data_IF_726561750457
#
_entry.id   IF_726561750457
#
_cell.length_a   1.000
_cell.length_b   1.000
_cell.length_c   1.000
_cell.angle_alpha   90.00
_cell.angle_beta   90.00
_cell.angle_gamma   90.00
#
_symmetry.space_group_name_H-M   'P 1'
#
loop_
_entity.id
_entity.type
_entity.pdbx_description
1 polymer ?
#
# COMPACT_ATOMS: atom_id res chain seq x y z
N UNK A 1 5.30 15.79 -13.82
CA UNK A 1 3.88 15.49 -14.70
C UNK A 1 3.49 14.42 -14.09
N UNK A 2 2.29 13.87 -13.58
CA UNK A 2 2.02 12.78 -13.02
C UNK A 2 1.30 12.24 -14.88
N UNK A 3 1.74 11.08 -15.21
CA UNK A 3 1.02 10.23 -16.39
C UNK A 3 -0.20 9.32 -15.49
N UNK A 4 -1.21 10.12 -15.73
CA UNK A 4 -2.60 8.93 -15.21
C UNK A 4 -2.84 7.72 -16.24
N UNK A 5 -1.58 6.75 -16.94
CA UNK A 5 -1.92 6.06 -17.37
C UNK A 5 -1.34 4.72 -16.93
N UNK A 6 -2.21 3.59 -16.91
CA UNK A 6 -2.12 2.31 -15.88
C UNK A 6 -2.24 1.13 -16.77
N UNK A 7 -1.16 0.05 -17.06
CA UNK A 7 -1.37 -1.06 -17.63
C UNK A 7 -1.32 -2.06 -16.53
N UNK A 8 -2.15 -3.22 -16.53
CA UNK A 8 -1.90 -4.55 -15.94
C UNK A 8 -2.92 -5.60 -16.61
N UNK A 9 -2.07 -6.99 -16.42
CA UNK A 9 -3.16 -7.99 -16.57
C UNK A 9 -4.46 -8.18 -15.50
N UNK A 10 -5.75 -8.32 -16.21
CA UNK A 10 -6.72 -8.72 -15.37
C UNK A 10 -7.37 -9.62 -16.17
N UNK A 11 -7.24 -10.88 -15.30
CA UNK A 11 -8.29 -11.96 -16.00
C UNK A 11 -7.57 -12.50 -17.28
N UNK A 12 -6.43 -12.26 -17.01
CA UNK A 12 -5.23 -13.09 -18.05
C UNK A 12 -5.40 -12.15 -19.34
N UNK A 13 -5.72 -10.95 -19.26
CA UNK A 13 -5.66 -10.06 -20.47
C UNK A 13 -5.09 -8.98 -20.29
N UNK A 14 -4.40 -8.24 -20.68
CA UNK A 14 -3.93 -6.35 -20.99
C UNK A 14 -5.26 -6.04 -20.78
N UNK A 15 -4.87 -5.29 -19.62
CA UNK A 15 -6.31 -3.82 -19.53
C UNK A 15 -5.55 -2.48 -19.38
N UNK A 16 -5.64 -1.89 -20.08
CA UNK A 16 -5.69 -0.07 -19.89
C UNK A 16 -6.65 0.61 -19.53
N UNK A 17 -6.01 1.79 -18.33
CA UNK A 17 -6.60 2.07 -17.72
C UNK A 17 -6.03 3.79 -17.96
N UNK A 18 -6.44 4.40 -18.67
CA UNK A 18 -6.12 6.34 -18.59
C UNK A 18 -7.03 7.22 -18.49
N UNK A 19 -6.41 8.26 -18.06
CA UNK A 19 -7.12 9.65 -18.36
C UNK A 19 -6.08 10.44 -19.17
N UNK A 20 -7.22 10.44 -20.58
CA UNK A 20 -6.89 11.15 -21.55
C UNK A 20 -7.60 12.82 -21.69
N UNK A 21 -7.70 13.92 -22.67
CA UNK A 21 -8.85 15.30 -22.51
C UNK A 21 -9.15 14.89 -24.36
N UNK A 22 -10.35 15.32 -24.13
CA UNK A 22 -11.10 14.78 -25.27
C UNK A 22 -12.03 16.27 -25.21
N UNK A 23 -12.08 16.78 -26.39
CA UNK A 23 -13.20 18.11 -26.31
C UNK A 23 -13.22 18.83 -24.92
N UNK A 24 -11.86 19.75 -25.02
CA UNK A 24 -11.72 19.98 -23.63
C UNK A 24 -12.51 19.19 -22.16
N UNK A 25 -12.52 18.06 -22.31
CA UNK A 25 -12.80 16.80 -21.37
C UNK A 25 -11.99 16.18 -20.61
N UNK A 26 -12.04 15.62 -19.87
CA UNK A 26 -11.40 14.40 -19.31
C UNK A 26 -11.94 13.40 -19.23
N UNK A 27 -11.62 12.51 -20.07
CA UNK A 27 -12.24 10.85 -20.26
C UNK A 27 -11.43 10.16 -19.51
N UNK A 28 -11.66 9.23 -18.84
CA UNK A 28 -11.34 7.57 -18.24
C UNK A 28 -11.99 7.07 -18.76
N UNK A 29 -10.82 6.06 -18.98
CA UNK A 29 -11.22 4.92 -20.24
C UNK A 29 -10.73 3.60 -19.12
N UNK A 30 -11.37 2.45 -19.31
CA UNK A 30 -10.51 1.20 -18.76
C UNK A 30 -10.95 0.31 -20.04
N UNK A 31 -9.80 -0.20 -21.01
CA UNK A 31 -10.40 -0.93 -22.07
C UNK A 31 -9.10 -2.03 -22.24
N UNK A 32 -9.11 -2.86 -22.91
CA UNK A 32 -8.67 -4.07 -23.83
C UNK A 32 -8.13 -3.62 -24.66
N UNK A 33 -6.82 -4.39 -24.55
CA UNK A 33 -5.61 -4.40 -25.99
C UNK A 33 -6.33 -4.14 -27.06
N UNK A 34 -6.96 -5.36 -27.56
CA UNK A 34 -7.80 -5.36 -28.36
C UNK A 34 -8.68 -4.30 -28.82
N UNK A 35 -8.49 -3.17 -28.05
CA UNK A 35 -10.08 -2.22 -28.28
C UNK A 35 -11.44 -1.99 -27.60
N UNK A 36 -11.32 -3.18 -26.88
CA UNK A 36 -12.55 -3.59 -25.99
C UNK A 36 -12.76 -3.08 -24.92
N UNK A 37 -13.53 -1.63 -24.88
CA UNK A 37 -13.96 -1.15 -23.77
C UNK A 37 -14.46 -1.70 -22.78
N UNK A 38 -14.26 -1.96 -21.78
CA UNK A 38 -14.77 -2.21 -20.11
C UNK A 38 -16.14 -1.19 -19.15
N UNK A 39 -15.22 0.01 -19.37
CA UNK A 39 -16.09 1.25 -18.93
C UNK A 39 -15.30 2.79 -19.24
N UNK A 40 -16.14 3.56 -19.54
CA UNK A 40 -15.38 4.58 -19.97
C UNK A 40 -16.54 5.90 -18.83
N UNK A 41 -15.85 6.80 -19.01
CA UNK A 41 -16.20 8.18 -18.12
C UNK A 41 -16.30 9.41 -18.39
N UNK A 42 -17.00 10.45 -18.91
CA UNK A 42 -16.27 11.78 -19.03
C UNK A 42 -16.36 12.59 -17.70
N UNK A 43 -15.64 13.70 -17.41
CA UNK A 43 -15.51 14.86 -16.40
C UNK A 43 -14.97 16.30 -16.61
N UNK A 44 -15.45 17.64 -16.75
CA UNK A 44 -15.51 18.52 -16.95
C UNK A 44 -14.24 19.26 -16.17
N UNK A 45 -13.61 18.41 -14.85
CA UNK A 45 -12.76 18.59 -13.80
C UNK A 45 -11.82 17.57 -13.97
N UNK A 46 -10.43 17.90 -13.27
CA UNK A 46 -9.63 16.56 -13.12
C UNK A 46 -9.56 16.01 -11.90
N UNK A 47 -9.76 16.64 -11.57
CA UNK A 47 -9.99 16.20 -9.82
C UNK A 47 -11.00 14.92 -9.78
N UNK A 48 -12.09 15.01 -10.37
CA UNK A 48 -13.20 13.56 -10.34
C UNK A 48 -12.74 12.88 -11.39
N UNK A 49 -12.05 12.80 -12.56
CA UNK A 49 -10.97 12.07 -13.47
C UNK A 49 -10.30 10.96 -12.28
N UNK A 50 -9.36 11.95 -12.04
CA UNK A 50 -8.45 10.80 -10.76
C UNK A 50 -9.48 10.38 -9.81
N UNK A 51 -10.65 10.66 -9.41
CA UNK A 51 -11.40 9.81 -8.37
C UNK A 51 -11.90 8.55 -8.95
N UNK A 52 -12.00 8.61 -10.22
CA UNK A 52 -12.81 7.34 -11.03
C UNK A 52 -11.77 6.92 -11.73
N UNK A 53 -10.62 7.48 -12.01
CA UNK A 53 -9.36 6.20 -12.95
C UNK A 53 -9.21 5.32 -11.11
N UNK A 54 -9.03 6.11 -9.95
CA UNK A 54 -8.98 5.20 -8.97
C UNK A 54 -10.07 4.05 -8.22
N UNK A 55 -11.32 4.32 -8.94
CA UNK A 55 -12.20 3.75 -8.95
C UNK A 55 -12.18 2.26 -10.29
N UNK A 56 -11.53 2.61 -11.24
CA UNK A 56 -11.60 1.90 -12.34
C UNK A 56 -10.31 1.01 -11.83
N UNK A 57 -9.19 1.61 -11.47
CA UNK A 57 -8.29 0.60 -10.40
C UNK A 57 -8.83 -0.45 -9.70
N UNK A 58 -9.17 -0.10 -8.70
CA UNK A 58 -10.19 -1.01 -7.68
C UNK A 58 -11.05 -1.68 -8.29
N UNK A 59 -11.66 -1.69 -9.40
CA UNK A 59 -13.02 -2.39 -9.97
C UNK A 59 -12.04 -3.62 -10.86
N UNK A 60 -11.02 -2.98 -11.24
CA UNK A 60 -10.30 -4.08 -12.02
C UNK A 60 -8.89 -4.29 -11.28
N UNK A 61 -8.67 -4.84 -10.89
CA UNK A 61 -7.36 -5.31 -9.84
C UNK A 61 -6.20 -6.38 -11.36
N UNK A 62 -4.80 -6.34 -10.80
CA UNK A 62 -4.41 -6.77 -11.87
C UNK A 62 -4.48 -8.11 -11.06
N UNK A 63 -3.75 -9.23 -12.23
CA UNK A 63 -4.10 -10.77 -11.36
C UNK A 63 -2.30 -10.67 -10.38
N UNK A 64 -3.02 -10.99 -9.35
CA UNK A 64 -1.62 -10.90 -8.49
C UNK A 64 -1.27 -12.59 -8.78
N UNK A 65 -0.47 -13.74 -8.83
CA UNK A 65 0.12 -14.72 -8.91
C UNK A 65 0.21 -14.95 -7.02
N UNK A 66 -0.60 -16.08 -6.86
CA UNK A 66 -1.12 -16.33 -4.98
C UNK A 66 0.65 -16.24 -4.73
N UNK A 67 0.65 -15.73 -3.63
CA UNK A 67 1.85 -15.70 -2.90
C UNK A 67 1.74 -17.22 -2.04
N UNK A 68 2.88 -17.53 -2.08
CA UNK A 68 3.47 -18.85 -1.40
C UNK A 68 5.17 -19.11 -0.87
N UNK A 69 4.88 -20.11 0.31
CA UNK A 69 6.36 -20.27 1.15
C UNK A 69 6.25 -18.70 2.01
N UNK A 70 7.44 -18.50 2.09
CA UNK A 70 7.45 -17.17 3.15
C UNK A 70 6.93 -15.77 2.95
N UNK A 71 6.58 -15.75 1.81
CA UNK A 71 5.80 -14.65 1.29
C UNK A 71 4.33 -14.73 1.82
N UNK A 72 3.59 -15.90 1.71
CA UNK A 72 2.37 -16.38 2.03
C UNK A 72 2.82 -15.97 3.15
N UNK A 73 3.76 -16.34 4.32
CA UNK A 73 3.77 -16.83 5.81
C UNK A 73 4.06 -15.03 5.78
N UNK A 74 4.85 -13.99 5.20
CA UNK A 74 5.37 -13.14 5.96
C UNK A 74 3.43 -11.54 5.75
N UNK A 75 2.61 -12.08 4.80
CA UNK A 75 1.31 -11.73 4.59
C UNK A 75 0.92 -11.94 5.88
N UNK A 76 0.90 -13.18 6.09
CA UNK A 76 0.07 -13.39 7.76
C UNK A 76 0.59 -13.12 8.91
N UNK A 77 1.57 -12.94 9.18
CA UNK A 77 2.73 -12.57 9.82
C UNK A 77 2.16 -11.02 10.16
N UNK A 78 2.07 -10.65 9.13
CA UNK A 78 1.65 -8.88 9.16
C UNK A 78 0.36 -8.45 9.24
N UNK A 79 -0.13 -9.22 9.02
CA UNK A 79 -2.22 -9.17 9.32
C UNK A 79 -2.12 -9.58 10.96
N UNK A 80 -1.46 -10.61 11.89
CA UNK A 80 -1.35 -10.58 13.25
C UNK A 80 -0.05 -9.32 13.85
N UNK A 81 0.52 -8.47 13.41
CA UNK A 81 1.24 -7.74 13.77
C UNK A 81 0.70 -6.38 13.55
N UNK A 82 -0.36 -5.94 12.41
CA UNK A 82 -0.89 -4.99 12.15
C UNK A 82 -2.63 -4.96 13.13
N UNK A 83 -3.19 -5.75 13.10
CA UNK A 83 -3.75 -6.50 14.39
C UNK A 83 -3.64 -5.81 16.06
N UNK A 84 -2.42 -6.36 16.33
CA UNK A 84 -1.47 -5.81 17.54
C UNK A 84 -1.12 -4.53 17.79
N UNK A 85 -1.42 -3.59 16.52
CA UNK A 85 -1.41 -2.29 15.96
C UNK A 85 -2.30 -1.78 16.09
N UNK A 86 -3.44 -2.21 15.71
CA UNK A 86 -4.72 -1.57 15.99
C UNK A 86 -5.26 -1.47 17.23
N UNK A 87 -5.24 -2.74 17.95
CA UNK A 87 -5.68 -3.10 19.44
C UNK A 87 -4.72 -2.10 20.28
N UNK A 88 -3.13 -2.03 19.64
CA UNK A 88 -2.70 -0.79 21.20
C UNK A 88 -2.95 0.63 20.93
N UNK A 89 -3.60 1.20 19.69
CA UNK A 89 -4.16 2.22 19.50
C UNK A 89 -5.39 2.51 19.98
N UNK A 90 -6.18 1.20 20.28
CA UNK A 90 -7.52 1.65 20.75
C UNK A 90 -7.24 1.65 22.05
N UNK A 91 -6.26 1.48 22.56
CA UNK A 91 -5.90 1.01 24.15
C UNK A 91 -5.34 3.06 24.40
N UNK A 92 -4.68 3.31 23.26
CA UNK A 92 -3.97 4.43 23.66
C UNK A 92 -4.70 5.59 22.28
N UNK A 93 -5.99 6.02 22.74
CA UNK A 93 -6.20 7.11 21.79
C UNK A 93 -5.95 8.53 22.16
N UNK A 94 -5.25 8.93 22.25
CA UNK A 94 -4.77 10.15 22.88
C UNK A 94 -3.70 10.16 21.62
N UNK A 95 -4.05 11.25 20.76
CA UNK A 95 -3.77 11.93 19.17
C UNK A 95 -2.96 13.60 19.59
N UNK A 96 -2.40 13.68 20.77
CA UNK A 96 -1.11 14.70 21.11
C UNK A 96 0.44 14.09 20.61
N UNK A 97 0.49 15.09 20.14
CA UNK A 97 2.14 14.90 19.74
C UNK A 97 2.16 15.02 17.93
N UNK A 98 3.84 15.40 17.88
CA UNK A 98 4.18 15.56 16.55
C UNK A 98 4.64 14.11 15.70
N UNK A 99 4.85 13.16 16.24
CA UNK A 99 5.16 11.69 15.61
C UNK A 99 4.27 11.31 14.55
N UNK A 100 3.97 12.07 13.34
CA UNK A 100 3.07 11.44 12.51
C UNK A 100 3.59 10.69 11.17
N UNK A 101 5.12 9.99 11.38
CA UNK A 101 5.63 9.41 10.28
C UNK A 101 6.00 8.13 11.24
N UNK A 102 6.24 7.62 12.67
CA UNK A 102 6.45 6.84 13.18
C UNK A 102 5.84 5.42 12.54
N UNK A 103 6.79 4.32 12.04
CA UNK A 103 6.31 3.20 11.42
C UNK A 103 7.23 1.96 11.82
N UNK A 104 6.69 0.66 11.44
CA UNK A 104 7.70 -0.62 11.60
C UNK A 104 8.64 -0.53 10.75
N UNK A 105 10.07 -1.12 10.56
CA UNK A 105 10.73 -1.19 9.65
C UNK A 105 11.29 -2.75 9.93
N UNK A 106 11.35 -3.59 8.99
CA UNK A 106 12.15 -4.74 8.28
C UNK A 106 13.05 -4.39 7.69
N UNK A 107 14.01 -5.60 7.82
CA UNK A 107 15.61 -6.08 7.21
C UNK A 107 14.90 -7.30 6.79
N UNK A 108 14.94 -7.31 5.32
CA UNK A 108 14.65 -8.44 4.77
C UNK A 108 15.27 -8.86 3.45
N UNK A 109 16.61 -9.40 3.71
CA UNK A 109 17.67 -9.26 2.58
C UNK A 109 17.37 -10.56 1.64
N UNK A 110 18.00 -10.65 0.45
CA UNK A 110 17.57 -11.13 -0.33
C UNK A 110 15.74 -11.71 -1.06
N UNK A 111 15.24 -10.89 -0.34
CA UNK A 111 13.48 -10.66 -0.40
C UNK A 111 12.98 -10.31 -1.96
N UNK A 112 12.27 -10.37 -2.54
CA UNK A 112 12.10 -9.77 -3.76
C UNK A 112 10.85 -8.79 -3.18
N UNK A 113 11.05 -7.50 -3.92
CA UNK A 113 10.29 -6.18 -3.50
C UNK A 113 8.89 -6.50 -4.00
N UNK A 114 8.43 -6.92 -4.74
CA UNK A 114 7.11 -7.32 -5.54
C UNK A 114 6.53 -7.94 -4.65
N UNK A 115 6.73 -8.99 -4.39
CA UNK A 115 6.59 -10.35 -3.44
C UNK A 115 6.18 -9.47 -2.00
N UNK A 116 7.18 -8.94 -1.68
CA UNK A 116 6.88 -8.28 0.22
C UNK A 116 6.07 -7.28 -0.43
N UNK A 117 5.98 -6.17 -1.38
CA UNK A 117 4.64 -5.50 -1.48
C UNK A 117 3.52 -5.99 -1.79
N UNK A 118 3.44 -7.24 -2.30
CA UNK A 118 1.97 -7.59 -2.08
C UNK A 118 1.38 -8.23 -1.05
N UNK A 119 2.68 -9.28 -0.56
CA UNK A 119 2.29 -9.57 0.86
C UNK A 119 1.56 -8.23 1.95
N UNK A 120 2.26 -7.33 1.82
CA UNK A 120 2.18 -6.26 2.73
C UNK A 120 0.84 -5.72 2.48
N UNK A 121 0.24 -5.50 0.59
CA UNK A 121 -0.68 -5.21 0.71
C UNK A 121 -2.36 -5.62 1.01
N UNK A 122 -1.91 -6.98 0.59
CA UNK A 122 -3.12 -8.25 0.99
C UNK A 122 -3.07 -8.10 2.54
N UNK A 123 -2.15 -7.91 3.48
CA UNK A 123 -2.32 -8.06 5.12
C UNK A 123 -2.90 -6.61 5.15
N UNK A 124 -3.37 -5.33 4.43
CA UNK A 124 -3.87 -4.27 4.70
C UNK A 124 -2.91 -2.86 5.21
N UNK A 125 -1.81 -3.06 4.78
CA UNK A 125 -1.06 -1.96 4.72
C UNK A 125 -0.20 -1.39 3.45
N UNK A 126 0.57 -0.80 3.60
CA UNK A 126 1.02 -0.19 2.58
C UNK A 126 2.90 -0.34 3.13
N UNK A 127 3.18 -0.32 1.87
CA UNK A 127 5.26 -0.22 1.82
C UNK A 127 5.97 0.54 0.96
N UNK A 128 6.95 1.03 1.42
CA UNK A 128 8.33 1.09 0.77
C UNK A 128 9.27 0.34 1.05
N UNK A 129 10.28 0.96 0.48
CA UNK A 129 11.65 0.48 0.44
C UNK A 129 12.44 1.57 0.61
N UNK A 130 13.39 1.77 1.43
CA UNK A 130 15.23 2.95 1.47
C UNK A 130 15.77 1.90 1.53
N UNK A 131 16.73 2.63 1.04
CA UNK A 131 18.62 2.50 1.58
C UNK A 131 18.88 3.02 2.85
N UNK A 132 18.63 2.60 4.50
CA UNK A 132 18.97 2.89 5.51
C UNK A 132 19.86 2.35 5.58
N UNK A 133 21.13 3.34 6.75
CA UNK A 133 22.45 2.59 7.41
C UNK A 133 23.11 1.64 6.46
N UNK A 134 22.83 1.73 5.13
CA UNK A 134 23.89 1.05 3.97
C UNK A 134 22.84 -0.27 3.43
N UNK A 135 21.79 -0.36 4.14
CA UNK A 135 20.66 -1.56 3.66
C UNK A 135 19.71 -1.36 3.58
N UNK A 136 18.90 -2.09 2.74
CA UNK A 136 17.69 -2.18 2.00
C UNK A 136 16.66 -2.12 3.48
N UNK A 137 15.58 -1.28 3.78
CA UNK A 137 14.55 -1.34 4.56
C UNK A 137 13.58 -1.41 3.90
N UNK A 138 12.62 -2.25 4.45
CA UNK A 138 10.84 -2.06 3.74
C UNK A 138 10.15 -1.54 5.38
N UNK A 139 9.43 -0.49 4.90
CA UNK A 139 8.72 0.42 6.01
C UNK A 139 7.63 -0.01 5.64
N UNK A 140 6.75 -0.34 6.35
CA UNK A 140 5.55 -0.89 7.05
C UNK A 140 4.35 0.01 7.37
N UNK A 141 3.32 0.75 6.64
CA UNK A 141 2.69 1.64 7.15
C UNK A 141 1.56 1.46 7.25
N UNK A 142 1.02 1.21 8.52
CA UNK A 142 -0.54 0.34 8.58
C UNK A 142 -1.35 1.89 7.79
N UNK A 143 -2.63 1.36 7.28
CA UNK A 143 -3.60 2.31 7.17
C UNK A 143 -4.71 2.71 8.53
N UNK A 144 -4.55 3.60 9.01
CA UNK A 144 -4.68 3.83 10.65
C UNK A 144 -4.90 5.63 10.49
N UNK A 145 -5.74 5.72 11.48
CA UNK A 145 -6.09 7.23 11.51
C UNK A 145 -5.35 8.26 12.70
N UNK A 146 -4.53 7.00 13.12
CA UNK A 146 -3.72 7.88 14.63
C UNK A 146 -3.06 8.45 14.07
N UNK A 147 -2.93 9.54 14.78
CA UNK A 147 -1.79 10.68 14.50
C UNK A 147 -1.01 10.69 16.07
N UNK A 148 0.28 11.29 16.38
CA UNK A 148 0.74 11.27 17.32
C UNK A 148 1.00 10.31 18.29
N UNK A 149 0.94 9.93 19.61
CA UNK A 149 1.10 9.02 20.80
C UNK A 149 0.68 7.51 20.15
N UNK A 150 -1.00 7.79 19.71
CA UNK A 150 -1.54 6.60 19.45
C UNK A 150 -0.98 5.76 18.27
N UNK A 151 -0.09 6.69 16.59
CA UNK A 151 0.44 5.96 15.70
C UNK A 151 1.90 5.52 16.71
N UNK A 152 2.69 6.01 17.23
CA UNK A 152 3.62 5.53 18.08
C UNK A 152 3.55 4.20 18.89
N UNK A 153 2.43 3.91 19.32
CA UNK A 153 1.89 3.22 20.20
C UNK A 153 1.44 1.61 19.07
N UNK A 154 0.63 2.25 18.01
CA UNK A 154 0.68 1.19 16.86
C UNK A 154 1.96 0.65 16.65
N UNK A 155 3.09 1.44 16.20
CA UNK A 155 4.86 1.03 15.47
C UNK A 155 4.93 0.42 16.76
N UNK A 156 5.16 0.38 17.92
CA UNK A 156 5.95 -0.08 18.73
C UNK A 156 5.29 -1.49 18.68
N UNK A 157 3.63 -1.57 18.85
CA UNK A 157 3.02 -2.74 18.88
C UNK A 157 3.44 -3.72 17.78
N UNK A 158 3.25 -3.38 16.44
CA UNK A 158 3.90 -4.10 15.25
C UNK A 158 5.37 -4.52 15.16
N UNK A 159 6.18 -3.59 15.48
CA UNK A 159 7.66 -3.62 16.15
C UNK A 159 7.60 -5.15 16.63
N UNK A 160 6.97 -5.26 17.81
CA UNK A 160 7.30 -6.34 18.88
C UNK A 160 6.63 -7.48 18.58
N UNK A 161 5.57 -7.22 17.48
CA UNK A 161 4.70 -8.61 17.16
C UNK A 161 5.93 -9.28 16.12
N UNK A 162 6.54 -8.69 15.27
CA UNK A 162 7.24 -8.62 13.86
C UNK A 162 8.78 -9.75 14.58
N UNK A 163 9.10 -8.83 15.76
CA UNK A 163 10.10 -9.73 16.27
C UNK A 163 9.94 -10.92 16.89
N UNK A 164 8.89 -11.21 17.78
CA UNK A 164 8.01 -12.03 18.34
C UNK A 164 7.53 -13.41 17.36
N UNK A 165 7.70 -13.16 16.12
CA UNK A 165 7.28 -14.06 15.07
C UNK A 165 8.59 -14.17 14.08
N UNK A 166 10.07 -14.24 14.82
CA UNK A 166 11.35 -14.38 14.17
C UNK A 166 11.87 -13.04 13.23
N UNK A 167 11.37 -11.83 12.93
CA UNK A 167 11.58 -10.69 12.10
C UNK A 167 12.58 -9.98 12.63
N UNK A 168 13.68 -9.56 11.95
CA UNK A 168 14.58 -8.19 12.20
C UNK A 168 13.73 -6.90 12.16
N UNK A 169 13.16 -6.78 12.53
CA UNK A 169 12.39 -5.67 12.63
C UNK A 169 13.15 -4.30 13.85
N UNK A 170 12.44 -3.26 13.24
CA UNK A 170 12.92 -2.25 14.15
C UNK A 170 11.95 -1.11 14.13
N UNK A 171 12.25 -0.20 14.80
CA UNK A 171 11.61 0.85 14.83
C UNK A 171 12.30 2.07 13.81
N UNK A 172 11.08 3.11 12.95
CA UNK A 172 11.96 4.03 12.65
C UNK A 172 10.85 5.61 13.68
N UNK A 173 11.25 6.55 14.52
CA UNK A 173 10.63 7.42 14.14
C UNK A 173 10.85 8.54 13.60
N UNK A 174 9.93 9.14 13.30
CA UNK A 174 10.11 10.23 12.85
C UNK A 174 10.64 11.89 13.09
N UNK A 175 11.86 12.11 13.81
CA UNK A 175 11.49 13.60 13.92
C UNK A 175 11.55 14.29 13.49
N UNK A 176 11.11 15.08 13.26
CA UNK A 176 10.81 16.86 12.79
C UNK A 176 11.96 17.71 13.23
#
# INVERSE_FOLDING_TARGET
>A
MTNYHKEHVHKKQLLIIDIAIVNDEYEVIAMREDGNELDIATFSNKNDAIKCFNQFIAKYPADTKKLSGKYAKLRDDLQTALEAGRQAQKQNPEDGGTCNFDTSMLSLPRWNFEKVQQAVQEAGATCFAQNFYGSKRFFIVPKANGQGNARTASAKAITKMLQSLGYNASMYYAMD
#
